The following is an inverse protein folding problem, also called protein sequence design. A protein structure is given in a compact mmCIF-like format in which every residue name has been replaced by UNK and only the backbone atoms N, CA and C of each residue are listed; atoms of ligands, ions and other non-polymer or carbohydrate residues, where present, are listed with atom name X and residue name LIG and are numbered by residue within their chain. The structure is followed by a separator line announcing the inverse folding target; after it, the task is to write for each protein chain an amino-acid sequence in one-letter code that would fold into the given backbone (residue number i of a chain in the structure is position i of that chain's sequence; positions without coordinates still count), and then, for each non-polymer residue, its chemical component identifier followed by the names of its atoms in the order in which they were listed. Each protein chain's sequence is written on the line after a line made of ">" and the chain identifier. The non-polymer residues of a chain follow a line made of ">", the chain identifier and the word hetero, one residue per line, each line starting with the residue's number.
data_IF_837143408662
#
_entry.id   IF_837143408662
#
_cell.length_a   1.000
_cell.length_b   1.000
_cell.length_c   1.000
_cell.angle_alpha   90.00
_cell.angle_beta   90.00
_cell.angle_gamma   90.00
#
_symmetry.space_group_name_H-M   'P 1'
#
loop_
_entity.id
_entity.type
_entity.pdbx_description
1 polymer ?
#
# COMPACT_ATOMS: atom_id res chain seq x y z
N UNK A 1 -12.64 -23.08 4.18
CA UNK A 1 -11.17 -22.19 4.34
C UNK A 1 -10.20 -22.77 3.88
N UNK A 2 -9.51 -23.18 2.92
CA UNK A 2 -7.86 -23.04 2.89
C UNK A 2 -6.83 -22.19 2.14
N UNK A 3 -5.59 -22.52 2.54
CA UNK A 3 -4.59 -22.14 1.88
C UNK A 3 -3.58 -22.58 1.32
N UNK A 4 -2.66 -22.21 0.68
CA UNK A 4 -1.06 -22.90 0.24
C UNK A 4 0.02 -21.76 -0.24
N UNK A 5 0.83 -22.05 0.33
CA UNK A 5 1.99 -20.38 0.75
C UNK A 5 3.46 -21.26 0.10
N UNK A 6 3.90 -20.73 -0.83
CA UNK A 6 5.28 -21.47 -1.49
C UNK A 6 6.30 -19.85 -1.21
N UNK A 7 6.98 -20.36 -0.51
CA UNK A 7 8.45 -19.64 -0.10
C UNK A 7 9.81 -19.82 -0.91
N UNK A 8 10.45 -19.21 -1.74
CA UNK A 8 11.36 -19.82 -2.35
C UNK A 8 12.46 -18.54 -2.15
N UNK A 9 13.58 -18.83 -1.69
CA UNK A 9 15.24 -17.78 -1.73
C UNK A 9 15.89 -17.40 -3.02
N UNK A 10 15.75 -16.76 -4.00
CA UNK A 10 16.73 -16.95 -4.69
C UNK A 10 18.32 -16.20 -4.39
N UNK A 11 18.89 -17.22 -4.12
CA UNK A 11 20.56 -16.37 -3.34
C UNK A 11 20.11 -16.05 -1.94
N UNK A 12 21.06 -14.60 -2.05
CA UNK A 12 21.14 -14.02 -0.54
C UNK A 12 20.47 -12.52 -0.62
N UNK A 13 19.77 -12.51 -1.65
CA UNK A 13 18.88 -11.11 -1.30
C UNK A 13 17.64 -10.84 -1.97
N UNK A 14 17.34 -11.89 -2.73
CA UNK A 14 16.12 -12.44 -3.67
C UNK A 14 15.17 -13.29 -2.84
N UNK A 15 13.71 -12.81 -2.66
CA UNK A 15 13.06 -13.86 -1.80
C UNK A 15 11.69 -13.83 -3.28
N UNK A 16 10.82 -14.54 -3.14
CA UNK A 16 9.52 -15.36 -4.47
C UNK A 16 8.56 -15.45 -3.18
N UNK A 17 7.79 -15.05 -2.73
CA UNK A 17 6.57 -15.96 -2.42
C UNK A 17 5.36 -15.77 -3.33
N UNK A 18 4.77 -16.83 -3.02
CA UNK A 18 3.52 -16.96 -3.82
C UNK A 18 2.48 -17.99 -2.64
N UNK A 19 1.51 -17.13 -2.84
CA UNK A 19 0.23 -17.79 -1.91
C UNK A 19 -1.55 -17.80 -2.43
N UNK A 20 -1.75 -18.95 -2.07
CA UNK A 20 -3.38 -18.99 -2.85
C UNK A 20 -4.11 -19.55 -1.67
N UNK A 21 -5.49 -18.88 -1.42
CA UNK A 21 -6.47 -19.09 -0.78
C UNK A 21 -7.75 -19.45 -1.07
N UNK A 22 -8.48 -20.12 -0.67
CA UNK A 22 -10.36 -20.28 -1.42
C UNK A 22 -11.06 -20.22 -0.07
N UNK A 23 -12.15 -19.25 0.02
CA UNK A 23 -13.33 -19.23 0.77
C UNK A 23 -13.88 -19.96 0.75
N UNK A 24 -14.94 -20.49 1.64
CA UNK A 24 -16.73 -20.75 1.66
C UNK A 24 -17.26 -20.38 2.96
N UNK A 25 -18.04 -19.64 2.14
CA UNK A 25 -18.92 -18.83 3.40
C UNK A 25 -20.39 -18.62 3.16
N UNK A 26 -20.98 -19.04 4.14
CA UNK A 26 -22.51 -18.73 4.50
C UNK A 26 -22.78 -17.47 5.07
N UNK A 27 -23.55 -16.63 4.64
CA UNK A 27 -24.57 -15.84 5.22
C UNK A 27 -26.14 -15.91 5.52
N UNK A 28 -26.38 -15.28 6.74
CA UNK A 28 -28.38 -15.52 6.62
C UNK A 28 -28.19 -13.84 6.58
N UNK A 29 -29.42 -13.56 6.17
CA UNK A 29 -30.25 -12.00 5.87
C UNK A 29 -31.68 -12.04 6.57
N UNK A 30 -31.72 -11.21 7.23
CA UNK A 30 -33.67 -11.15 7.76
C UNK A 30 -33.50 -9.58 7.71
N UNK A 31 -33.90 -8.83 6.95
CA UNK A 31 -34.40 -7.22 6.53
C UNK A 31 -32.99 -6.78 6.34
N UNK A 32 -32.42 -5.80 6.90
CA UNK A 32 -31.44 -4.87 6.69
C UNK A 32 -29.98 -5.86 7.35
N UNK A 33 -30.18 -6.75 8.37
CA UNK A 33 -29.33 -7.36 9.24
C UNK A 33 -28.95 -8.65 8.78
N UNK A 34 -27.65 -9.07 8.77
CA UNK A 34 -26.68 -10.06 8.44
C UNK A 34 -26.04 -10.64 9.42
N UNK A 35 -25.99 -12.12 9.36
CA UNK A 35 -25.79 -13.31 10.52
C UNK A 35 -24.62 -14.29 9.97
N UNK A 36 -23.68 -14.18 10.80
CA UNK A 36 -22.81 -15.94 10.28
C UNK A 36 -23.31 -16.88 11.01
N UNK A 37 -24.55 -17.28 11.32
CA UNK A 37 -25.00 -18.23 11.66
C UNK A 37 -26.53 -17.84 11.47
N UNK A 38 -27.35 -19.47 10.94
CA UNK A 38 -28.67 -19.53 11.06
C UNK A 38 -29.38 -18.55 12.29
N UNK A 39 -30.18 -17.35 12.18
CA UNK A 39 -30.99 -16.49 13.06
C UNK A 39 -32.00 -16.99 13.77
N UNK A 40 -32.58 -17.91 12.65
CA UNK A 40 -34.35 -18.68 12.78
C UNK A 40 -35.38 -17.85 13.28
N UNK A 41 -34.90 -17.14 12.44
CA UNK A 41 -36.17 -15.91 12.23
C UNK A 41 -37.34 -16.02 11.06
N UNK A 42 -38.10 -15.38 10.98
CA UNK A 42 -39.06 -15.97 9.99
C UNK A 42 -38.52 -14.52 8.97
N UNK A 43 -38.57 -15.75 7.88
CA UNK A 43 -38.37 -14.74 6.30
C UNK A 43 -36.49 -15.09 6.27
N UNK A 44 -36.11 -15.50 6.80
CA UNK A 44 -34.66 -15.41 6.65
C UNK A 44 -34.17 -15.93 5.42
N UNK A 45 -33.06 -15.29 4.85
CA UNK A 45 -32.10 -15.50 3.31
C UNK A 45 -31.31 -16.38 3.61
N UNK A 46 -30.92 -17.61 3.37
CA UNK A 46 -29.76 -17.81 3.48
C UNK A 46 -28.73 -17.60 2.22
N UNK A 47 -27.65 -17.14 2.27
CA UNK A 47 -26.43 -16.75 0.99
C UNK A 47 -25.16 -17.47 1.27
N UNK A 48 -24.86 -18.13 0.55
CA UNK A 48 -23.52 -18.67 0.26
C UNK A 48 -22.36 -17.92 -0.53
N UNK A 49 -21.13 -17.57 -0.37
CA UNK A 49 -20.27 -17.22 -1.25
C UNK A 49 -19.27 -17.68 -1.35
N UNK A 50 -18.57 -18.19 -2.38
CA UNK A 50 -17.12 -18.81 -2.33
C UNK A 50 -16.35 -17.61 -3.02
N UNK A 51 -14.79 -18.09 -3.04
CA UNK A 51 -13.61 -17.31 -3.38
C UNK A 51 -12.68 -17.66 -3.39
N UNK A 52 -11.43 -17.19 -4.48
CA UNK A 52 -10.88 -17.83 -4.28
C UNK A 52 -10.04 -16.45 -4.46
N UNK A 53 -8.24 -16.16 -3.71
CA UNK A 53 -7.68 -15.33 -3.89
C UNK A 53 -6.29 -15.79 -3.80
N UNK A 54 -5.11 -15.10 -4.42
CA UNK A 54 -3.82 -14.81 -5.21
C UNK A 54 -3.26 -13.80 -5.00
N UNK A 55 -1.95 -14.56 -4.07
CA UNK A 55 -0.90 -13.44 -3.84
C UNK A 55 0.57 -13.74 -4.09
N UNK A 56 0.99 -12.97 -4.98
CA UNK A 56 2.36 -13.23 -5.68
C UNK A 56 3.51 -12.30 -5.60
N UNK A 57 4.57 -12.21 -4.58
CA UNK A 57 5.74 -11.42 -4.22
C UNK A 57 7.04 -11.45 -4.85
N UNK A 58 7.69 -10.75 -5.11
CA UNK A 58 9.57 -10.73 -5.62
C UNK A 58 9.68 -9.62 -4.69
N UNK A 59 10.45 -10.06 -3.71
CA UNK A 59 11.38 -8.95 -3.37
C UNK A 59 12.80 -9.30 -3.70
N UNK A 60 13.82 -8.10 -3.58
CA UNK A 60 15.03 -7.68 -3.84
C UNK A 60 15.34 -6.91 -2.80
N UNK A 61 16.41 -7.45 -2.25
CA UNK A 61 17.22 -6.21 -0.86
C UNK A 61 18.79 -6.59 -0.89
N UNK A 62 19.38 -5.10 -1.54
CA UNK A 62 20.98 -5.62 -1.40
C UNK A 62 21.23 -4.17 -0.31
N UNK A 63 22.25 -4.03 -0.03
CA UNK A 63 23.09 -2.59 0.22
C UNK A 63 22.26 -1.37 -0.62
N UNK A 64 22.79 -1.71 -2.22
CA UNK A 64 22.73 -0.51 -2.97
C UNK A 64 20.91 -0.51 -3.71
N UNK A 65 20.68 -1.59 -3.55
CA UNK A 65 19.14 -1.83 -4.11
C UNK A 65 18.04 -2.39 -3.38
N UNK A 66 16.91 -1.63 -3.18
CA UNK A 66 15.93 -2.61 -2.50
C UNK A 66 14.53 -2.13 -3.71
N UNK A 67 14.03 -3.73 -3.87
CA UNK A 67 13.03 -3.80 -5.28
C UNK A 67 12.14 -4.48 -4.31
N UNK A 68 10.81 -4.63 -5.04
CA UNK A 68 9.31 -5.22 -4.90
C UNK A 68 8.83 -5.35 -6.17
N UNK A 69 8.35 -6.49 -6.53
CA UNK A 69 7.37 -6.55 -7.40
C UNK A 69 6.24 -7.32 -6.75
N UNK A 70 5.16 -7.36 -6.50
CA UNK A 70 3.32 -7.85 -6.18
C UNK A 70 2.37 -7.83 -6.89
N UNK A 71 1.54 -8.46 -6.93
CA UNK A 71 0.17 -8.92 -7.54
C UNK A 71 -0.21 -9.56 -6.23
N UNK A 72 -1.68 -8.84 -6.13
CA UNK A 72 -2.73 -9.96 -5.41
C UNK A 72 -4.02 -9.50 -5.97
N UNK A 73 -4.91 -10.15 -5.74
CA UNK A 73 -6.32 -10.34 -6.45
C UNK A 73 -7.15 -11.73 -5.72
N UNK A 74 -8.24 -11.36 -5.41
CA UNK A 74 -9.27 -11.91 -4.48
C UNK A 74 -11.01 -11.78 -5.30
N UNK A 75 -11.66 -12.75 -5.83
CA UNK A 75 -13.12 -13.07 -6.17
C UNK A 75 -14.00 -11.75 -5.20
N UNK A 76 -15.49 -11.76 -5.94
CA UNK A 76 -15.87 -10.83 -5.40
C UNK A 76 -16.57 -11.93 -3.99
N UNK A 77 -16.64 -13.14 -4.11
CA UNK A 77 -17.27 -13.72 -3.01
C UNK A 77 -16.29 -14.19 -2.31
N UNK A 78 -15.06 -13.69 -2.43
CA UNK A 78 -13.54 -14.19 -0.98
C UNK A 78 -13.87 -13.39 -0.20
N UNK A 79 -14.04 -14.26 1.54
CA UNK A 79 -14.42 -13.91 2.42
C UNK A 79 -13.28 -14.15 3.45
N UNK A 80 -12.77 -13.50 3.82
CA UNK A 80 -11.80 -13.97 4.98
C UNK A 80 -11.07 -12.71 5.94
N UNK A 81 -11.70 -12.42 6.95
CA UNK A 81 -11.64 -11.00 7.91
C UNK A 81 -10.21 -11.24 8.44
N UNK A 82 -9.07 -12.43 7.66
CA UNK A 82 -7.89 -12.24 8.51
C UNK A 82 -6.91 -12.24 7.39
N UNK A 83 -7.54 -12.09 5.88
CA UNK A 83 -6.90 -11.61 5.01
C UNK A 83 -6.30 -10.10 4.81
N UNK A 84 -5.30 -10.01 4.08
CA UNK A 84 -4.87 -8.36 3.76
C UNK A 84 -5.63 -8.10 2.45
N UNK A 85 -6.29 -8.68 1.98
CA UNK A 85 -7.15 -8.22 0.90
C UNK A 85 -8.61 -8.55 1.39
N UNK A 86 -9.89 -7.45 1.00
CA UNK A 86 -11.03 -7.85 0.79
C UNK A 86 -11.60 -8.52 -0.43
N UNK A 87 -12.74 -9.42 -0.63
CA UNK A 87 -12.92 -9.70 -1.99
C UNK A 87 -13.25 -8.63 -2.87
N UNK A 88 -13.48 -9.03 -4.10
CA UNK A 88 -13.21 -8.27 -5.08
C UNK A 88 -12.08 -7.50 -5.38
N UNK A 89 -10.73 -7.32 -4.77
CA UNK A 89 -10.00 -6.40 -4.76
C UNK A 89 -8.94 -7.03 -6.21
N UNK A 90 -8.48 -6.26 -6.70
CA UNK A 90 -7.14 -6.61 -6.73
C UNK A 90 -6.12 -5.62 -7.22
N UNK A 91 -4.82 -6.07 -6.95
CA UNK A 91 -3.46 -4.95 -6.73
C UNK A 91 -2.16 -5.39 -7.43
N UNK A 92 -1.50 -4.55 -8.02
CA UNK A 92 -0.31 -4.87 -8.92
C UNK A 92 0.53 -3.64 -8.95
N UNK A 93 1.74 -3.83 -8.26
CA UNK A 93 2.43 -2.91 -8.33
C UNK A 93 3.84 -3.57 -8.05
N UNK A 94 5.24 -2.39 -8.72
CA UNK A 94 6.25 -2.80 -7.90
C UNK A 94 6.50 -0.88 -8.13
N UNK A 95 7.85 -1.49 -7.29
CA UNK A 95 8.25 0.00 -6.19
C UNK A 95 10.09 -0.71 -6.28
N UNK A 96 11.28 0.49 -6.21
CA UNK A 96 12.16 0.39 -6.21
C UNK A 96 12.80 1.08 -5.75
N UNK A 97 14.10 1.04 -4.70
CA UNK A 97 15.19 2.33 -4.69
C UNK A 97 16.38 1.74 -4.92
N UNK A 98 17.49 2.93 -5.29
CA UNK A 98 18.45 2.60 -5.48
C UNK A 98 19.31 3.40 -4.59
N UNK A 99 20.19 3.40 -3.86
CA UNK A 99 21.18 4.32 -3.44
C UNK A 99 22.50 4.56 -4.35
N UNK A 100 22.35 5.29 -5.02
CA UNK A 100 23.50 5.85 -6.11
C UNK A 100 24.91 5.96 -5.88
N UNK A 101 24.71 7.46 -5.09
CA UNK A 101 26.06 7.39 -4.10
C UNK A 101 25.63 7.79 -2.65
N UNK A 102 26.76 7.82 -1.48
CA UNK A 102 26.03 8.01 -0.22
C UNK A 102 25.59 9.25 0.27
N UNK A 103 25.01 10.24 -1.02
CA UNK A 103 24.46 11.30 -0.80
C UNK A 103 23.29 11.57 -1.87
N UNK A 104 23.30 10.52 -2.14
CA UNK A 104 21.72 10.52 -3.48
C UNK A 104 21.03 9.38 -3.48
N UNK A 105 19.68 9.44 -3.63
CA UNK A 105 19.05 8.04 -4.06
C UNK A 105 17.86 8.80 -4.67
N UNK A 106 17.53 7.42 -5.86
CA UNK A 106 16.41 7.35 -6.73
C UNK A 106 15.43 6.65 -6.23
N UNK A 107 14.23 6.63 -6.11
CA UNK A 107 13.08 5.57 -6.11
C UNK A 107 12.31 5.93 -6.84
N UNK A 108 11.36 5.25 -6.91
CA UNK A 108 9.78 5.14 -7.85
C UNK A 108 8.85 3.75 -7.74
N UNK A 109 7.89 4.32 -8.14
CA UNK A 109 6.81 3.13 -7.78
C UNK A 109 5.41 3.40 -8.85
N UNK A 110 5.14 2.15 -9.37
CA UNK A 110 3.84 2.42 -9.76
C UNK A 110 3.25 0.89 -9.56
N UNK A 111 1.37 1.34 -9.66
CA UNK A 111 0.70 0.97 -8.55
C UNK A 111 -0.88 0.60 -9.95
N UNK A 112 -1.43 -0.47 -9.69
CA UNK A 112 -2.54 -0.50 -10.58
C UNK A 112 -3.60 -1.43 -9.60
N UNK A 113 -4.75 -0.95 -9.01
CA UNK A 113 -6.11 -1.44 -8.30
C UNK A 113 -7.20 -1.00 -8.86
N UNK A 114 -7.97 -2.59 -8.75
CA UNK A 114 -9.45 -2.68 -9.20
C UNK A 114 -9.80 -3.03 -8.00
N UNK A 115 -11.26 -3.12 -8.35
CA UNK A 115 -12.52 -3.32 -7.74
C UNK A 115 -13.44 -3.84 -8.46
N UNK A 116 -13.75 -4.83 -8.57
CA UNK A 116 -14.39 -5.60 -9.06
C UNK A 116 -15.89 -5.81 -8.89
N UNK A 117 -16.50 -5.28 -7.65
CA UNK A 117 -17.94 -5.49 -7.49
C UNK A 117 -18.24 -3.94 -7.88
N UNK A 118 -17.24 -2.76 -7.88
CA UNK A 118 -18.03 -2.06 -9.01
C UNK A 118 -17.33 -1.29 -10.35
N UNK A 119 -16.31 -2.36 -11.02
CA UNK A 119 -15.68 -1.73 -12.07
C UNK A 119 -14.53 -0.93 -11.91
N UNK A 120 -14.38 -0.37 -10.93
CA UNK A 120 -13.74 0.15 -10.48
C UNK A 120 -12.02 0.32 -11.13
N UNK A 121 -11.21 1.19 -11.13
CA UNK A 121 -9.74 0.77 -11.04
C UNK A 121 -9.28 2.22 -10.84
N UNK A 122 -7.83 1.91 -10.69
CA UNK A 122 -7.45 3.43 -10.01
C UNK A 122 -5.46 2.97 -10.22
N UNK A 123 -4.73 3.89 -11.16
CA UNK A 123 -3.44 4.34 -11.24
C UNK A 123 -2.88 4.54 -10.61
N UNK A 124 -1.37 4.51 -10.08
CA UNK A 124 -0.50 5.81 -9.50
C UNK A 124 1.06 4.91 -9.64
N UNK A 125 1.96 6.22 -10.43
CA UNK A 125 2.81 6.58 -10.54
C UNK A 125 3.44 7.53 -9.94
N UNK A 126 4.64 7.48 -9.52
CA UNK A 126 5.87 7.91 -8.49
C UNK A 126 7.25 8.15 -8.98
N UNK A 127 8.27 9.12 -9.14
CA UNK A 127 9.57 9.15 -9.05
C UNK A 127 9.94 10.05 -8.55
N UNK A 128 11.10 9.77 -8.47
CA UNK A 128 11.91 10.53 -7.35
C UNK A 128 13.26 11.12 -7.14
N UNK A 129 13.83 11.63 -6.50
CA UNK A 129 15.43 11.49 -5.97
C UNK A 129 15.40 12.58 -4.26
N UNK A 130 16.27 11.82 -3.85
CA UNK A 130 16.50 12.45 -2.38
C UNK A 130 18.47 12.62 -2.56
N UNK A 131 18.21 14.11 -2.23
CA UNK A 131 19.20 14.31 -1.86
C UNK A 131 19.98 14.61 -0.42
N UNK A 132 21.07 14.05 0.13
CA UNK A 132 21.36 14.73 1.60
C UNK A 132 22.68 16.06 0.87
N UNK A 133 21.96 16.81 0.95
CA UNK A 133 22.56 18.30 0.82
C UNK A 133 23.36 18.59 1.67
N UNK A 134 23.82 18.14 3.18
CA UNK A 134 24.69 18.10 4.29
C UNK A 134 24.73 17.13 5.07
N UNK A 135 25.52 16.64 6.05
CA UNK A 135 24.71 16.13 7.27
C UNK A 135 23.92 15.94 8.15
N UNK A 136 23.12 17.25 7.93
CA UNK A 136 21.96 17.51 8.34
C UNK A 136 20.65 17.76 7.65
N UNK A 137 20.55 18.29 6.49
CA UNK A 137 19.93 18.74 5.27
C UNK A 137 19.56 17.51 4.38
N UNK A 138 18.42 17.20 4.27
CA UNK A 138 18.19 16.19 2.96
C UNK A 138 17.39 17.26 2.21
N UNK A 139 17.05 17.07 0.83
CA UNK A 139 16.18 17.66 0.02
C UNK A 139 15.73 16.63 -0.77
N UNK A 140 14.22 16.38 -1.58
CA UNK A 140 13.51 15.79 -2.00
C UNK A 140 12.65 15.95 -2.90
N UNK A 141 12.92 16.01 -4.23
CA UNK A 141 12.18 15.91 -5.23
C UNK A 141 11.39 15.09 -6.09
N UNK A 142 10.07 14.90 -6.61
CA UNK A 142 9.60 13.75 -6.86
C UNK A 142 8.17 14.52 -7.70
N UNK A 143 8.14 13.46 -8.51
CA UNK A 143 6.64 13.36 -9.37
C UNK A 143 5.40 12.15 -9.36
N UNK A 144 4.43 12.50 -9.06
CA UNK A 144 3.87 12.04 -9.06
C UNK A 144 2.52 11.67 -9.94
N UNK A 145 2.00 10.87 -10.88
CA UNK A 145 0.38 10.75 -11.67
C UNK A 145 -0.43 9.81 -10.79
N UNK A 146 -2.06 10.18 -10.48
CA UNK A 146 -2.65 9.44 -9.77
C UNK A 146 -3.69 9.51 -11.20
N UNK A 147 -4.61 8.39 -11.45
CA UNK A 147 -5.59 8.15 -12.09
C UNK A 147 -6.16 7.19 -11.38
N UNK A 148 -8.10 7.58 -11.42
CA UNK A 148 -8.96 7.02 -10.44
C UNK A 148 -10.43 6.79 -10.90
N UNK A 149 -10.95 5.94 -11.16
CA UNK A 149 -12.45 5.87 -11.96
C UNK A 149 -13.66 6.21 -10.79
N UNK A 150 -14.78 6.53 -10.81
CA UNK A 150 -15.49 6.78 -10.18
C UNK A 150 -16.00 5.13 -9.66
N UNK A 151 -16.24 4.88 -8.70
CA UNK A 151 -16.69 3.81 -7.72
C UNK A 151 -15.75 3.18 -7.19
N UNK A 152 -14.01 3.60 -7.21
CA UNK A 152 -12.93 3.04 -6.19
C UNK A 152 -13.42 3.27 -4.45
N UNK A 153 -12.94 2.14 -3.69
CA UNK A 153 -13.49 2.30 -2.27
C UNK A 153 -12.33 3.41 -2.04
N UNK A 154 -12.65 4.79 -1.27
CA UNK A 154 -11.62 5.48 -0.77
C UNK A 154 -10.57 4.38 0.00
N UNK A 155 -9.59 4.27 -0.38
CA UNK A 155 -8.40 4.17 -0.06
C UNK A 155 -7.39 5.04 -0.50
N UNK A 156 -6.22 5.19 0.25
CA UNK A 156 -5.01 5.80 -0.20
C UNK A 156 -4.25 5.76 -1.56
N UNK A 157 -4.66 6.74 -2.33
CA UNK A 157 -3.97 6.49 -3.86
C UNK A 157 -2.61 6.24 -4.45
N UNK A 158 -1.85 7.50 -3.42
CA UNK A 158 -0.42 7.95 -3.23
C UNK A 158 -0.41 8.42 -2.06
N UNK A 159 -0.04 8.07 -0.92
CA UNK A 159 0.19 9.57 0.18
C UNK A 159 1.61 9.95 0.15
N UNK A 160 1.81 10.83 0.73
CA UNK A 160 2.91 11.72 0.82
C UNK A 160 3.75 10.95 0.74
N UNK A 161 5.23 11.08 1.18
CA UNK A 161 6.74 10.69 0.84
C UNK A 161 6.09 10.12 2.64
N UNK A 162 5.54 10.54 3.56
CA UNK A 162 5.70 10.32 4.80
C UNK A 162 5.08 9.30 5.22
N UNK A 163 3.88 9.02 4.29
CA UNK A 163 3.14 7.96 5.13
C UNK A 163 3.28 6.72 3.71
N UNK A 164 2.86 5.32 4.11
CA UNK A 164 2.63 4.11 4.28
C UNK A 164 2.09 4.34 2.70
N UNK A 165 2.29 4.12 1.51
CA UNK A 165 2.36 3.96 0.19
C UNK A 165 2.07 2.81 -0.16
N UNK A 166 0.42 2.59 -0.33
CA UNK A 166 -0.68 0.94 -0.48
C UNK A 166 -0.38 0.42 0.71
N UNK A 167 -1.77 -0.69 0.35
CA UNK A 167 -1.78 -1.86 1.37
C UNK A 167 -1.04 -2.54 1.18
N UNK A 168 0.37 -2.56 2.00
CA UNK A 168 1.17 -3.65 2.32
C UNK A 168 0.98 -4.70 2.63
N UNK A 169 1.53 -5.85 2.25
CA UNK A 169 1.69 -7.06 2.38
C UNK A 169 3.15 -7.23 2.56
N UNK A 170 3.67 -7.89 3.84
CA UNK A 170 4.71 -8.24 4.01
C UNK A 170 5.36 -9.59 3.33
N UNK A 171 6.82 -9.56 3.16
CA UNK A 171 7.72 -10.62 2.51
C UNK A 171 7.53 -12.38 3.77
N UNK A 172 6.88 -12.24 4.93
CA UNK A 172 6.96 -13.17 5.81
C UNK A 172 5.36 -14.00 6.14
N UNK A 173 4.86 -13.46 4.84
CA UNK A 173 3.45 -14.38 4.75
C UNK A 173 2.12 -14.25 5.53
N UNK A 174 0.91 -14.48 5.15
CA UNK A 174 -0.36 -14.71 5.38
C UNK A 174 -1.58 -14.03 5.46
N UNK A 175 -2.26 -15.13 4.52
CA UNK A 175 -3.97 -14.76 4.95
C UNK A 175 -4.69 -14.97 6.64
N UNK A 176 -3.74 -15.81 7.28
CA UNK A 176 -3.96 -16.07 8.72
C UNK A 176 -3.31 -15.61 9.91
N UNK A 177 -2.71 -14.75 9.65
CA UNK A 177 -1.29 -14.14 10.61
C UNK A 177 -0.91 -12.47 10.69
N UNK A 178 -1.20 -12.29 11.86
CA UNK A 178 -0.76 -10.62 12.38
C UNK A 178 0.71 -9.93 11.53
N UNK A 179 0.59 -9.27 10.50
CA UNK A 179 1.58 -9.11 9.88
C UNK A 179 2.02 -7.55 10.70
N UNK A 180 3.18 -8.00 11.33
CA UNK A 180 3.50 -6.92 12.56
C UNK A 180 4.10 -5.51 11.51
N UNK A 181 4.05 -4.63 12.26
CA UNK A 181 4.89 -3.53 11.65
C UNK A 181 6.29 -3.27 11.26
N UNK A 182 7.22 -3.28 10.24
CA UNK A 182 8.28 -3.33 10.01
C UNK A 182 8.72 -1.39 10.01
N UNK A 183 8.71 -0.87 10.76
CA UNK A 183 8.92 0.65 10.53
C UNK A 183 10.62 0.70 10.98
N UNK A 184 11.46 1.13 9.87
CA UNK A 184 12.95 1.28 9.77
C UNK A 184 13.10 2.60 9.40
N UNK A 185 13.87 3.26 10.02
CA UNK A 185 14.33 4.34 10.16
C UNK A 185 15.32 4.52 8.79
N UNK A 186 15.18 5.39 7.96
CA UNK A 186 15.91 5.70 6.70
C UNK A 186 17.24 6.35 7.39
N UNK A 187 18.53 5.86 7.68
CA UNK A 187 19.28 6.15 7.97
C UNK A 187 19.86 8.08 7.33
N UNK A 188 19.30 7.78 5.67
CA UNK A 188 19.67 8.34 4.94
C UNK A 188 18.76 10.33 5.25
N UNK A 189 17.52 9.47 5.04
CA UNK A 189 16.23 10.91 4.90
C UNK A 189 15.60 10.96 7.01
N UNK A 190 16.51 9.83 7.60
CA UNK A 190 16.08 10.51 9.15
C UNK A 190 14.61 10.00 9.46
N UNK A 191 13.66 9.88 8.06
CA UNK A 191 12.10 9.67 8.12
C UNK A 191 11.83 7.88 8.59
N UNK A 192 10.82 7.60 9.40
CA UNK A 192 10.28 6.51 9.23
C UNK A 192 9.69 5.90 7.87
N UNK A 193 10.86 5.24 7.26
CA UNK A 193 10.31 4.02 6.04
C UNK A 193 9.31 3.07 6.70
N UNK A 194 8.40 3.11 6.10
CA UNK A 194 7.46 1.43 6.45
C UNK A 194 8.44 0.52 4.94
N UNK A 195 8.95 -0.40 6.34
CA UNK A 195 9.19 -1.43 5.32
C UNK A 195 7.94 -2.31 5.52
N UNK A 196 7.01 -2.20 4.75
CA UNK A 196 6.14 -2.87 4.39
C UNK A 196 5.30 -2.44 5.98
N UNK A 197 4.23 -1.81 5.82
CA UNK A 197 3.05 -1.49 6.82
C UNK A 197 1.93 -2.68 6.11
N UNK A 198 0.71 -3.04 7.22
CA UNK A 198 0.00 -3.79 7.14
C UNK A 198 -1.22 -3.32 6.35
N UNK A 199 -1.87 -4.37 5.64
CA UNK A 199 -3.27 -3.81 5.19
C UNK A 199 -4.06 -3.59 5.96
N UNK A 200 -4.62 -1.78 5.92
CA UNK A 200 -6.17 -1.82 6.73
C UNK A 200 -6.96 -1.36 5.89
N UNK A 201 -7.48 -2.00 4.87
CA UNK A 201 -8.34 -1.55 3.92
C UNK A 201 -10.20 -1.94 4.64
N UNK A 202 -10.24 -1.70 5.51
CA UNK A 202 -11.91 -1.56 5.34
C UNK A 202 -12.38 -0.91 4.97
N UNK A 203 -13.28 -1.53 4.07
CA UNK A 203 -14.28 -0.93 2.90
C UNK A 203 -14.75 0.48 3.47
N UNK A 204 -14.07 1.55 2.79
CA UNK A 204 -13.87 2.84 2.77
C UNK A 204 -15.53 3.12 1.91
N UNK A 205 -16.09 4.53 1.92
CA UNK A 205 -17.36 4.55 0.93
C UNK A 205 -16.72 4.92 -0.49
N UNK A 206 -17.65 4.26 -2.11
CA UNK A 206 -16.93 4.75 -3.14
C UNK A 206 -16.94 5.95 -3.27
N UNK A 207 -15.78 6.18 -4.28
CA UNK A 207 -15.40 7.74 -4.77
C UNK A 207 -16.48 8.26 -5.88
N UNK A 208 -16.86 9.18 -5.50
CA UNK A 208 -17.96 10.15 -6.12
C UNK A 208 -17.60 10.40 -7.35
N UNK A 209 -16.17 10.70 -7.51
CA UNK A 209 -15.56 11.74 -8.68
C UNK A 209 -14.27 10.82 -9.28
N UNK A 210 -14.15 11.29 -10.75
CA UNK A 210 -12.99 10.38 -11.28
C UNK A 210 -11.87 11.13 -10.61
N UNK A 211 -10.51 10.86 -10.78
CA UNK A 211 -9.47 11.34 -10.74
C UNK A 211 -8.28 11.29 -11.48
N UNK A 212 -7.76 12.74 -12.15
CA UNK A 212 -6.35 12.09 -12.72
C UNK A 212 -5.79 13.58 -12.58
N UNK A 213 -4.29 13.31 -11.34
CA UNK A 213 -3.44 14.42 -11.79
C UNK A 213 -2.35 14.08 -11.53
N UNK A 214 -1.50 14.87 -12.31
CA UNK A 214 -0.15 15.18 -12.00
C UNK A 214 0.50 16.04 -11.38
N UNK A 215 0.96 16.08 -9.97
CA UNK A 215 1.26 16.32 -9.03
C UNK A 215 3.20 16.88 -9.10
N UNK A 216 3.88 17.44 -8.54
CA UNK A 216 5.44 17.80 -8.04
C UNK A 216 5.16 17.89 -6.60
N UNK A 217 6.27 17.45 -6.14
CA UNK A 217 6.69 17.62 -4.71
C UNK A 217 8.29 18.46 -4.38
N UNK A 218 8.26 19.12 -3.95
CA UNK A 218 9.17 19.26 -2.88
C UNK A 218 9.44 19.03 -1.42
N UNK A 219 10.30 18.20 -0.87
CA UNK A 219 10.42 17.65 0.36
C UNK A 219 11.80 18.53 1.06
N UNK A 220 12.26 19.36 2.15
CA UNK A 220 13.13 19.22 3.15
C UNK A 220 13.13 18.76 4.13
N UNK A 221 13.94 18.23 5.07
CA UNK A 221 14.68 17.48 6.27
C UNK A 221 15.51 18.20 6.80
N UNK A 222 15.44 18.61 8.19
CA UNK A 222 16.95 19.15 8.58
C UNK A 222 16.96 18.48 10.02
N UNK A 223 18.45 18.26 10.25
CA UNK A 223 18.34 17.95 11.75
C UNK A 223 18.99 18.63 12.61
N UNK A 224 17.94 19.76 13.75
CA UNK A 224 18.61 20.40 14.50
C UNK A 224 19.62 20.40 15.32
N UNK A 225 19.43 18.93 15.59
CA UNK A 225 20.51 18.54 17.35
C UNK A 225 20.14 16.92 16.50
N UNK A 226 21.40 15.77 16.97
CA UNK A 226 21.77 14.49 16.79
C UNK A 226 20.20 13.56 17.34
N UNK A 227 19.36 14.22 18.13
CA UNK A 227 18.28 13.83 18.86
C UNK A 227 17.07 14.10 18.00
N UNK A 228 16.50 15.65 17.28
CA UNK A 228 15.61 16.60 16.54
C UNK A 228 15.65 16.50 15.18
N UNK A 229 14.96 16.43 14.31
CA UNK A 229 14.77 16.66 13.21
C UNK A 229 13.08 17.30 13.29
N UNK A 230 13.44 18.24 12.33
CA UNK A 230 12.58 19.31 11.44
C UNK A 230 12.29 18.74 10.12
N UNK A 231 10.94 18.67 9.47
CA UNK A 231 10.38 18.10 7.88
C UNK A 231 9.37 18.83 7.26
N UNK A 232 9.28 19.53 6.00
CA UNK A 232 8.45 20.14 5.65
C UNK A 232 8.15 19.68 4.16
N UNK A 233 7.13 19.58 3.55
CA UNK A 233 6.83 19.41 2.27
C UNK A 233 5.67 20.40 1.68
N UNK A 234 6.03 20.67 0.47
CA UNK A 234 4.95 21.62 -0.72
C UNK A 234 4.76 20.10 -1.63
N UNK A 235 3.27 19.94 -2.36
CA UNK A 235 3.15 19.37 -3.31
C UNK A 235 1.60 20.19 -4.47
N UNK A 236 2.04 20.20 -5.66
CA UNK A 236 1.61 20.67 -6.49
C UNK A 236 0.90 20.00 -7.31
N UNK A 237 -0.05 20.28 -7.95
CA UNK A 237 -0.89 19.92 -9.53
C UNK A 237 0.19 20.60 -10.72
N UNK A 238 0.71 19.73 -11.57
CA UNK A 238 0.90 20.77 -12.77
C UNK A 238 0.44 20.08 -13.85
N UNK A 239 -0.27 19.70 -13.99
CA UNK A 239 -1.56 18.47 -15.06
C UNK A 239 -2.86 18.15 -14.04
N UNK A 240 -4.03 18.33 -15.09
CA UNK A 240 -4.97 17.53 -14.38
C UNK A 240 -5.56 18.35 -13.29
N UNK A 241 -6.36 17.28 -12.14
CA UNK A 241 -7.25 17.83 -11.11
C UNK A 241 -6.10 18.54 -10.44
N UNK A 242 -6.72 19.87 -10.06
CA UNK A 242 -5.87 20.95 -8.86
C UNK A 242 -6.02 20.07 -7.91
N UNK A 243 -4.91 20.08 -7.09
CA UNK A 243 -4.37 19.53 -6.04
C UNK A 243 -3.25 20.15 -5.51
N UNK A 244 -3.14 20.57 -4.07
CA UNK A 244 -2.07 21.37 -3.50
C UNK A 244 -2.33 19.98 -1.65
N UNK A 245 -0.60 20.32 -1.20
CA UNK A 245 -0.22 19.35 0.06
C UNK A 245 0.40 20.41 0.45
N UNK A 246 0.35 20.57 1.88
CA UNK A 246 1.58 21.59 2.45
C UNK A 246 1.52 20.20 3.68
N UNK A 247 3.03 19.91 4.01
CA UNK A 247 3.10 19.09 5.04
C UNK A 247 4.40 19.75 6.36
N UNK A 248 4.00 19.41 7.55
CA UNK A 248 5.15 19.92 8.27
C UNK A 248 5.50 18.86 9.49
N UNK A 249 6.24 18.35 9.99
CA UNK A 249 6.42 17.53 11.33
C UNK A 249 7.57 17.44 12.25
N UNK A 250 7.59 17.49 12.77
CA UNK A 250 8.89 17.26 13.72
C UNK A 250 9.23 15.63 14.54
N UNK A 251 10.20 15.23 14.65
CA UNK A 251 11.48 14.41 15.16
C UNK A 251 11.53 14.53 16.25
N UNK A 252 11.44 13.46 17.19
CA UNK A 252 12.35 13.37 18.53
C UNK A 252 12.85 11.98 19.07
N UNK A 253 14.14 11.20 18.61
CA UNK A 253 14.62 10.34 18.92
C UNK A 253 14.98 10.15 21.07
N UNK A 254 14.08 8.98 21.57
CA UNK A 254 14.38 9.07 22.66
C UNK A 254 15.63 8.40 22.79
#
# INVERSE_FOLDING_TARGET
>A
LGSANLSYQMGKHTALVAEFARTISTTYSVGNNVYTTPSGLSGELKKEADGDAVRVELAHRSEQVQAKAYYNRSEVGFNNTTAGISGGQGEAGVKAVAKVTDSIKVYGEAIRSEQRATDANREGQQLGVAFRATDRLTLDLSVQHAEETIGMPSTALIASNTAPLGSGNTPNGGFFGNGANNTYLDPFTGRETAVFAPVNSRTGAATTQALDSTTVRLGAGYWLTDRFALNADAEHSVEGTDQRRYGAGAKYLL
#
